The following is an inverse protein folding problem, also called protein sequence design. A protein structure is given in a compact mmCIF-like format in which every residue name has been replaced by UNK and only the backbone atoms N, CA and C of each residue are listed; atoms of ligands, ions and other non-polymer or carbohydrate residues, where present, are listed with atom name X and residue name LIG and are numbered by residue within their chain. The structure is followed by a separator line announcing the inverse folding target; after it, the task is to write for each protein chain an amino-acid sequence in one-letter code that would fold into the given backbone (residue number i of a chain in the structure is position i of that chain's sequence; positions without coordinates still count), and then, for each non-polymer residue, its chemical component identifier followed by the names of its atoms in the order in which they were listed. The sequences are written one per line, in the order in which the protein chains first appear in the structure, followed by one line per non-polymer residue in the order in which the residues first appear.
data_IF_546573311205
#
_entry.id   IF_546573311205
#
_cell.length_a   1.000
_cell.length_b   1.000
_cell.length_c   1.000
_cell.angle_alpha   90.00
_cell.angle_beta   90.00
_cell.angle_gamma   90.00
#
_symmetry.space_group_name_H-M   'P 1'
#
loop_
_entity.id
_entity.type
_entity.pdbx_description
1 polymer ?
#
# COMPACT_ATOMS: atom_id res chain seq x y z
N UNK A 1 27.87 2.95 47.67
CA UNK A 1 27.37 2.68 45.85
C UNK A 1 27.26 1.50 46.14
N UNK A 2 26.20 1.52 45.70
CA UNK A 2 25.12 -0.18 45.55
C UNK A 2 25.48 -0.78 44.23
N UNK A 3 26.18 -1.78 43.82
CA UNK A 3 26.78 -2.88 43.08
C UNK A 3 24.96 -3.12 42.94
N UNK A 4 24.60 -2.70 40.95
CA UNK A 4 23.03 -3.36 40.54
C UNK A 4 23.76 -4.85 40.93
N UNK A 5 22.16 -5.56 40.84
CA UNK A 5 22.63 -7.16 41.04
C UNK A 5 23.55 -7.84 39.43
N UNK A 6 24.06 -8.48 39.47
CA UNK A 6 23.74 -9.27 38.23
C UNK A 6 23.16 -9.58 37.31
N UNK A 7 23.14 -9.69 36.25
CA UNK A 7 21.20 -10.06 35.58
C UNK A 7 21.85 -11.73 34.94
N UNK A 8 21.40 -12.26 35.25
CA UNK A 8 21.07 -13.59 34.80
C UNK A 8 20.38 -14.22 33.32
N UNK A 9 21.36 -14.87 32.45
CA UNK A 9 20.43 -15.00 31.49
C UNK A 9 20.74 -16.68 31.05
N UNK A 10 19.17 -16.88 30.19
CA UNK A 10 19.53 -17.84 30.15
C UNK A 10 19.35 -18.13 28.31
N UNK A 11 19.59 -19.19 27.49
CA UNK A 11 19.57 -19.22 26.26
C UNK A 11 18.31 -20.16 25.68
N UNK A 12 17.64 -19.67 25.11
CA UNK A 12 16.91 -20.23 24.00
C UNK A 12 16.90 -21.46 23.34
N UNK A 13 16.59 -22.78 23.65
CA UNK A 13 17.17 -23.69 23.01
C UNK A 13 16.98 -23.85 21.46
N UNK A 14 16.18 -22.91 20.64
CA UNK A 14 15.87 -23.19 19.48
C UNK A 14 16.64 -22.03 18.44
N UNK A 15 16.67 -21.02 18.90
CA UNK A 15 17.61 -19.90 18.57
C UNK A 15 18.98 -19.73 19.17
N UNK A 16 19.24 -20.18 19.81
CA UNK A 16 20.14 -19.66 20.94
C UNK A 16 20.53 -18.46 21.01
N UNK A 17 19.60 -17.84 21.28
CA UNK A 17 19.95 -15.96 21.91
C UNK A 17 19.64 -16.37 23.34
N UNK A 18 21.11 -15.54 24.02
CA UNK A 18 20.39 -15.01 25.30
C UNK A 18 19.65 -14.48 25.30
N UNK A 19 18.57 -14.73 26.32
CA UNK A 19 17.80 -14.01 26.98
C UNK A 19 17.93 -13.35 28.42
N UNK A 20 17.40 -12.40 29.00
CA UNK A 20 16.90 -12.16 30.15
C UNK A 20 16.18 -13.21 31.24
N UNK A 21 16.93 -13.75 32.08
CA UNK A 21 15.89 -14.62 33.11
C UNK A 21 15.86 -13.92 34.75
N UNK A 22 14.24 -14.28 35.33
CA UNK A 22 14.07 -13.39 36.47
C UNK A 22 12.59 -14.31 36.81
N UNK A 23 13.25 -15.06 37.81
CA UNK A 23 11.82 -15.56 38.78
C UNK A 23 11.64 -17.16 38.18
N UNK A 24 12.65 -17.75 37.83
CA UNK A 24 12.40 -18.84 37.54
C UNK A 24 11.54 -19.55 36.02
N UNK A 25 11.61 -18.07 35.27
CA UNK A 25 11.54 -18.10 34.11
C UNK A 25 11.99 -17.45 32.91
N UNK A 26 12.13 -17.37 31.69
CA UNK A 26 12.89 -16.34 30.72
C UNK A 26 11.87 -15.07 31.22
N UNK A 27 12.56 -14.16 31.44
CA UNK A 27 12.22 -12.89 30.97
C UNK A 27 11.31 -12.51 30.40
N UNK A 28 9.56 -12.72 30.30
CA UNK A 28 9.19 -11.74 29.23
C UNK A 28 9.54 -10.61 28.62
N UNK A 29 9.83 -9.71 27.64
CA UNK A 29 9.58 -8.41 27.31
C UNK A 29 9.06 -8.01 27.94
N UNK A 30 8.89 -7.13 28.91
CA UNK A 30 7.95 -6.75 29.86
C UNK A 30 7.61 -5.30 29.74
N UNK A 31 6.56 -5.27 28.79
CA UNK A 31 5.88 -4.50 27.79
C UNK A 31 6.50 -3.54 26.87
N UNK A 32 5.34 -4.38 26.02
CA UNK A 32 5.40 -2.95 24.71
C UNK A 32 7.02 -1.87 25.24
N UNK A 33 7.83 -1.83 24.78
CA UNK A 33 9.15 -0.25 24.72
C UNK A 33 8.26 0.12 24.30
N UNK A 34 7.96 1.45 24.60
CA UNK A 34 7.47 2.91 24.07
C UNK A 34 7.79 2.77 22.86
N UNK A 35 6.79 3.18 22.03
CA UNK A 35 7.63 3.05 20.24
C UNK A 35 9.24 3.70 20.28
N UNK A 36 9.50 2.50 19.79
CA UNK A 36 10.81 3.33 19.54
C UNK A 36 10.87 3.77 18.07
N UNK A 37 11.25 5.35 17.82
CA UNK A 37 11.41 6.01 16.72
C UNK A 37 12.20 4.68 15.65
N UNK A 38 12.82 4.31 15.74
CA UNK A 38 13.88 3.42 14.55
C UNK A 38 13.16 2.86 14.35
N UNK A 39 12.09 2.09 14.76
CA UNK A 39 11.25 0.69 14.19
C UNK A 39 9.47 1.87 13.89
N UNK A 40 9.30 2.96 13.53
CA UNK A 40 7.72 3.29 12.99
C UNK A 40 7.26 2.04 11.83
N UNK A 41 6.35 1.69 11.62
CA UNK A 41 5.69 1.19 10.65
C UNK A 41 5.47 1.98 8.97
N UNK A 42 5.71 1.31 8.46
CA UNK A 42 6.18 2.02 7.23
C UNK A 42 4.66 2.30 6.26
N UNK A 43 4.29 2.89 5.92
CA UNK A 43 3.27 3.15 4.71
C UNK A 43 3.95 3.62 3.32
N UNK A 44 3.64 2.67 2.26
CA UNK A 44 4.00 2.87 1.09
C UNK A 44 3.11 3.04 0.17
N UNK A 45 3.33 4.28 -0.42
CA UNK A 45 1.84 5.12 -1.46
C UNK A 45 2.86 4.43 -2.93
N UNK A 46 1.94 3.89 -3.48
CA UNK A 46 2.23 3.77 -4.99
C UNK A 46 1.32 5.25 -5.87
N UNK A 47 2.07 5.70 -6.72
CA UNK A 47 1.56 6.91 -7.41
C UNK A 47 2.14 6.66 -9.22
N UNK A 48 1.25 6.65 -9.71
CA UNK A 48 1.34 6.89 -11.54
C UNK A 48 -0.15 6.44 -12.39
N UNK A 49 -0.25 6.69 -13.28
CA UNK A 49 -1.03 6.67 -14.32
C UNK A 49 -1.13 4.77 -14.42
N UNK A 50 -2.84 4.41 -14.78
CA UNK A 50 -3.02 3.29 -14.95
C UNK A 50 -2.02 2.46 -16.13
N UNK A 51 -1.95 0.92 -16.05
CA UNK A 51 -0.97 0.26 -16.82
C UNK A 51 0.04 0.89 -16.69
N UNK A 52 0.81 1.39 -15.51
CA UNK A 52 2.25 1.28 -15.44
C UNK A 52 3.08 0.45 -14.38
N UNK A 53 2.57 -0.86 -13.94
CA UNK A 53 3.52 -1.99 -13.10
C UNK A 53 3.11 -1.52 -12.12
N UNK A 54 2.08 -0.43 -11.21
CA UNK A 54 2.37 -0.42 -9.92
C UNK A 54 1.90 -1.58 -9.08
N UNK A 55 1.00 -2.01 -9.33
CA UNK A 55 0.42 -3.32 -8.98
C UNK A 55 1.46 -4.82 -9.02
N UNK A 56 2.30 -4.62 -10.17
CA UNK A 56 3.14 -5.67 -10.35
C UNK A 56 4.51 -5.40 -9.48
N UNK A 57 5.11 -3.84 -9.00
CA UNK A 57 5.80 -3.44 -8.01
C UNK A 57 5.47 -3.83 -6.55
N UNK A 58 4.10 -3.40 -6.60
CA UNK A 58 3.66 -3.74 -5.20
C UNK A 58 3.56 -5.13 -4.73
N UNK A 59 3.28 -6.30 -5.28
CA UNK A 59 3.34 -7.61 -5.19
C UNK A 59 4.86 -8.00 -5.27
N UNK A 60 5.51 -7.65 -5.98
CA UNK A 60 7.30 -7.89 -6.29
C UNK A 60 7.67 -7.69 -4.43
N UNK A 61 7.52 -6.43 -4.67
CA UNK A 61 7.93 -5.85 -2.88
C UNK A 61 7.34 -6.07 -1.64
N UNK A 62 6.06 -6.52 -1.63
CA UNK A 62 5.50 -7.18 -0.64
C UNK A 62 5.97 -8.90 -0.37
N UNK A 63 6.10 -9.35 -1.83
CA UNK A 63 6.98 -11.06 -1.41
C UNK A 63 8.06 -10.56 -0.84
N UNK A 64 9.08 -9.71 -1.85
CA UNK A 64 10.39 -10.06 -1.23
C UNK A 64 10.59 -9.25 -0.14
N UNK A 65 9.76 -8.35 0.45
CA UNK A 65 10.27 -8.11 2.51
C UNK A 65 9.66 -9.12 3.00
N UNK A 66 8.56 -9.44 2.62
CA UNK A 66 7.99 -10.55 3.49
C UNK A 66 9.03 -11.76 3.51
N UNK A 67 9.98 -12.26 2.50
CA UNK A 67 10.79 -13.00 2.45
C UNK A 67 12.06 -13.11 3.37
N UNK A 68 12.42 -11.88 3.25
CA UNK A 68 13.57 -11.56 4.22
C UNK A 68 13.28 -11.19 5.79
N UNK A 69 11.96 -11.43 6.28
CA UNK A 69 11.50 -11.62 7.67
C UNK A 69 10.82 -9.76 7.89
N UNK A 70 10.01 -8.92 6.88
CA UNK A 70 9.72 -7.79 7.59
C UNK A 70 8.20 -7.71 7.05
N UNK A 71 7.19 -8.09 7.79
CA UNK A 71 5.75 -8.10 7.58
C UNK A 71 5.68 -7.20 6.96
N UNK A 72 4.99 -7.58 5.60
CA UNK A 72 4.16 -6.70 4.70
C UNK A 72 2.92 -7.16 3.98
N UNK A 73 2.09 -6.23 3.60
CA UNK A 73 0.44 -6.41 3.17
C UNK A 73 0.20 -4.90 1.79
N UNK A 74 0.03 -6.00 0.95
CA UNK A 74 -0.76 -5.05 0.24
C UNK A 74 -2.50 -4.90 0.09
N UNK A 75 -2.05 -3.18 0.18
CA UNK A 75 -3.65 -2.80 -0.02
C UNK A 75 -4.14 -2.43 -1.72
N UNK A 76 -4.73 -3.09 -2.21
CA UNK A 76 -5.08 -2.82 -3.67
C UNK A 76 -6.30 -1.95 -4.04
N UNK A 77 -6.62 -0.50 -3.81
CA UNK A 77 -7.51 -0.06 -3.65
C UNK A 77 -8.99 -0.31 -4.71
N UNK A 78 -8.25 -0.25 -6.05
CA UNK A 78 -9.37 -1.29 -7.48
C UNK A 78 -9.74 -2.65 -6.66
N UNK A 79 -9.14 -3.37 -5.82
CA UNK A 79 -10.23 -4.28 -5.42
C UNK A 79 -11.33 -3.89 -4.36
N UNK A 80 -10.88 -2.99 -3.23
CA UNK A 80 -12.32 -2.75 -2.21
C UNK A 80 -12.99 -2.09 -3.66
N UNK A 81 -13.19 -1.39 -4.65
CA UNK A 81 -14.04 -0.78 -5.70
C UNK A 81 -14.44 -2.10 -6.19
N UNK A 82 -14.01 -3.40 -6.73
CA UNK A 82 -14.86 -4.57 -7.00
C UNK A 82 -15.31 -5.31 -6.02
N UNK A 83 -15.45 -4.85 -4.96
CA UNK A 83 -16.08 -5.51 -3.61
C UNK A 83 -17.39 -4.85 -3.70
N UNK A 84 -17.50 -3.46 -3.27
CA UNK A 84 -17.93 -3.04 -3.39
C UNK A 84 -19.21 -2.66 -4.50
N UNK A 85 -18.68 -2.41 -5.71
CA UNK A 85 -19.08 -1.92 -6.80
C UNK A 85 -18.98 -3.42 -7.97
N UNK A 86 -19.93 -4.36 -7.48
CA UNK A 86 -20.37 -5.98 -8.03
C UNK A 86 -19.95 -5.60 -9.83
N UNK A 87 -20.44 -4.99 -10.49
CA UNK A 87 -20.05 -4.72 -12.39
C UNK A 87 -19.80 -3.38 -12.44
N UNK A 88 -18.96 -3.83 -13.18
CA UNK A 88 -18.08 -2.92 -14.05
C UNK A 88 -18.68 -2.33 -15.16
N UNK A 89 -18.93 -1.19 -15.51
CA UNK A 89 -19.60 -1.35 -17.12
C UNK A 89 -18.49 -0.19 -17.75
N UNK A 90 -17.95 0.51 -17.30
CA UNK A 90 -17.28 1.48 -18.58
C UNK A 90 -16.65 2.40 -17.79
N UNK A 91 -15.54 3.39 -18.34
CA UNK A 91 -14.58 4.08 -18.10
C UNK A 91 -15.55 5.12 -17.69
N UNK A 92 -16.31 5.70 -17.78
CA UNK A 92 -17.47 6.48 -17.33
C UNK A 92 -17.40 6.78 -15.63
N UNK A 93 -17.32 5.32 -14.78
CA UNK A 93 -17.04 5.47 -13.55
C UNK A 93 -15.81 6.08 -13.28
N UNK A 94 -14.90 6.43 -14.19
CA UNK A 94 -13.54 7.13 -13.78
C UNK A 94 -13.58 8.56 -14.11
N UNK A 95 -14.06 9.20 -14.88
CA UNK A 95 -14.73 10.18 -15.23
C UNK A 95 -14.97 11.28 -14.06
N UNK A 96 -13.67 12.82 -13.84
CA UNK A 96 -13.70 14.23 -13.08
C UNK A 96 -15.41 14.13 -12.65
N UNK A 97 -16.18 14.66 -13.76
CA UNK A 97 -17.38 14.86 -13.61
C UNK A 97 -18.57 13.81 -12.66
N UNK A 98 -18.23 12.45 -13.12
CA UNK A 98 -18.80 11.33 -11.84
C UNK A 98 -18.74 12.13 -10.75
N UNK A 99 -19.89 12.48 -9.89
CA UNK A 99 -19.69 12.75 -8.38
C UNK A 99 -19.82 11.07 -7.80
N UNK A 100 -20.67 10.52 -8.29
CA UNK A 100 -21.08 9.34 -7.95
C UNK A 100 -19.84 8.27 -8.01
N UNK A 101 -18.82 8.24 -9.27
CA UNK A 101 -18.05 7.77 -8.98
C UNK A 101 -16.96 7.74 -8.37
N UNK A 102 -16.73 9.24 -8.21
CA UNK A 102 -15.20 10.16 -7.16
C UNK A 102 -15.92 9.46 -5.65
N UNK A 103 -16.93 9.83 -5.21
CA UNK A 103 -18.14 9.30 -3.88
C UNK A 103 -17.24 8.08 -3.50
N UNK A 104 -17.87 7.07 -4.55
CA UNK A 104 -17.10 5.53 -4.25
C UNK A 104 -15.63 5.43 -3.88
N UNK A 105 -15.03 6.11 -5.03
CA UNK A 105 -13.34 6.28 -5.39
C UNK A 105 -12.85 6.60 -3.84
N UNK A 106 -13.65 7.67 -3.54
CA UNK A 106 -13.44 7.94 -2.11
C UNK A 106 -13.58 7.08 -0.97
N UNK A 107 -14.85 6.58 -1.08
CA UNK A 107 -15.21 5.83 0.22
C UNK A 107 -13.93 4.53 0.22
N UNK A 108 -13.75 3.57 -0.72
CA UNK A 108 -12.74 2.84 -1.64
C UNK A 108 -11.33 3.11 -0.85
N UNK A 109 -11.35 4.09 -1.02
CA UNK A 109 -9.73 4.79 -0.48
C UNK A 109 -10.04 4.63 1.23
N UNK A 110 -10.63 4.95 1.50
CA UNK A 110 -10.83 5.68 3.03
C UNK A 110 -11.22 3.86 3.83
N UNK A 111 -11.48 3.08 3.24
CA UNK A 111 -11.66 1.60 3.70
C UNK A 111 -10.52 0.96 3.79
N UNK A 112 -10.10 0.91 2.45
CA UNK A 112 -8.40 0.56 2.77
C UNK A 112 -7.49 1.18 3.53
N UNK A 113 -7.78 2.30 3.80
CA UNK A 113 -6.55 3.15 4.80
C UNK A 113 -7.17 2.66 6.27
N UNK A 114 -8.47 2.29 6.79
CA UNK A 114 -8.37 1.79 7.77
C UNK A 114 -8.10 0.74 7.84
N UNK A 115 -8.00 -0.60 6.85
CA UNK A 115 -7.73 -1.21 7.37
C UNK A 115 -5.98 -1.65 7.22
N UNK A 116 -5.20 -1.01 6.67
CA UNK A 116 -3.74 -0.68 7.01
C UNK A 116 -3.63 0.09 8.25
N UNK A 117 -4.23 0.78 8.88
CA UNK A 117 -4.10 1.24 10.18
C UNK A 117 -4.36 0.36 11.41
N UNK A 118 -5.10 -1.02 11.01
CA UNK A 118 -5.47 -1.78 11.70
C UNK A 118 -4.43 -2.83 11.44
N UNK A 119 -4.03 -3.21 10.10
CA UNK A 119 -3.14 -4.17 9.90
C UNK A 119 -1.59 -3.54 10.63
N UNK A 120 -1.26 -2.14 10.36
CA UNK A 120 -0.12 -1.83 11.34
C UNK A 120 0.01 -1.64 12.89
N UNK A 121 -1.15 -1.19 13.31
CA UNK A 121 -1.33 -1.09 14.73
C UNK A 121 -1.47 -2.52 15.50
N UNK A 122 -2.50 -3.03 15.10
CA UNK A 122 -3.13 -4.42 15.76
C UNK A 122 -2.73 -5.91 15.12
N UNK A 123 -2.42 -5.94 13.68
CA UNK A 123 -1.70 -7.19 13.22
C UNK A 123 -0.32 -7.59 13.31
N UNK A 124 0.56 -6.39 14.30
CA UNK A 124 1.75 -6.69 14.29
C UNK A 124 2.60 -6.50 12.61
N UNK A 125 2.02 -5.84 11.88
CA UNK A 125 2.32 -5.36 10.14
C UNK A 125 3.69 -4.29 10.56
N UNK A 126 4.43 -4.15 9.40
CA UNK A 126 5.47 -3.31 9.72
C UNK A 126 5.51 -2.83 8.49
N UNK A 127 4.92 -3.20 7.28
CA UNK A 127 5.09 -2.35 5.79
C UNK A 127 3.82 -2.56 5.63
N UNK A 128 2.61 -1.73 5.15
CA UNK A 128 1.70 -1.35 4.38
C UNK A 128 1.78 -0.24 2.84
N UNK A 129 1.42 -1.73 1.72
CA UNK A 129 1.77 -0.58 0.11
C UNK A 129 0.60 -0.53 -0.09
N UNK A 130 -0.04 0.82 -0.42
CA UNK A 130 -1.05 1.12 -0.84
C UNK A 130 -1.01 1.15 -2.39
N UNK A 131 -1.40 0.53 -2.81
CA UNK A 131 -1.71 0.49 -4.00
C UNK A 131 -2.85 1.24 -4.85
N UNK A 132 -2.60 2.24 -5.33
CA UNK A 132 -3.27 3.08 -5.98
C UNK A 132 -2.94 3.82 -7.19
N UNK A 133 -4.03 5.00 -7.83
CA UNK A 133 -3.45 5.97 -8.67
C UNK A 133 -2.49 6.91 -8.30
N UNK A 134 -3.35 7.45 -7.72
CA UNK A 134 -3.24 8.45 -6.29
C UNK A 134 -2.41 9.60 -6.96
N UNK A 135 -2.49 9.91 -8.28
CA UNK A 135 -2.12 11.09 -8.76
C UNK A 135 -2.22 12.50 -8.85
N UNK A 136 -3.13 12.53 -7.64
CA UNK A 136 -3.19 14.09 -7.34
C UNK A 136 -2.42 14.79 -5.94
N UNK A 137 -2.44 15.77 -5.80
CA UNK A 137 -1.61 16.03 -4.51
C UNK A 137 -2.65 15.97 -3.59
N UNK A 138 -3.88 16.52 -3.74
CA UNK A 138 -4.89 16.04 -2.52
C UNK A 138 -5.17 15.34 -1.90
N UNK A 139 -5.40 14.38 -3.00
CA UNK A 139 -4.94 12.85 -2.61
C UNK A 139 -3.49 12.42 -1.66
N UNK A 140 -2.15 12.82 -1.72
CA UNK A 140 -1.36 12.60 -1.58
C UNK A 140 -1.10 12.98 -0.40
N UNK A 141 -1.56 14.17 -0.43
CA UNK A 141 -1.73 14.81 1.38
C UNK A 141 -2.60 14.55 1.87
N UNK A 142 -3.60 14.26 1.86
CA UNK A 142 -4.45 13.23 2.64
C UNK A 142 -4.13 11.73 3.19
N UNK A 143 -3.59 11.19 2.07
CA UNK A 143 -2.87 10.21 2.59
C UNK A 143 -1.40 10.39 3.43
N UNK A 144 -0.90 11.33 3.32
CA UNK A 144 0.39 11.79 4.18
C UNK A 144 -0.08 12.52 5.72
N UNK A 145 -1.01 13.32 5.86
CA UNK A 145 -1.69 13.27 7.27
C UNK A 145 -2.31 12.21 7.80
N UNK A 146 -3.29 11.06 7.02
CA UNK A 146 -3.14 10.06 7.70
C UNK A 146 -2.00 9.12 8.48
N UNK A 147 -0.52 9.23 7.15
CA UNK A 147 0.43 8.60 7.62
C UNK A 147 0.76 9.03 9.24
N UNK A 148 0.82 10.49 9.08
CA UNK A 148 1.33 11.53 10.39
C UNK A 148 0.44 11.37 11.49
N UNK A 149 -0.71 11.31 11.33
CA UNK A 149 -1.69 10.86 12.60
C UNK A 149 -1.76 10.06 13.40
N UNK A 150 -1.01 8.57 12.31
CA UNK A 150 -0.84 7.57 13.31
C UNK A 150 0.28 6.85 13.50
N UNK A 151 1.35 7.90 13.57
CA UNK A 151 2.96 8.31 13.58
C UNK A 151 3.76 7.08 12.64
N UNK A 152 3.10 7.17 11.31
CA UNK A 152 3.59 6.05 10.19
C UNK A 152 4.14 7.09 9.36
N UNK A 153 5.82 6.23 8.81
CA UNK A 153 6.48 7.13 8.16
C UNK A 153 6.26 6.58 6.98
N UNK A 154 5.72 7.33 6.06
CA UNK A 154 5.56 7.61 5.01
C UNK A 154 6.32 7.92 3.73
N UNK A 155 5.85 6.81 2.39
CA UNK A 155 6.98 6.46 1.37
C UNK A 155 6.79 6.17 -0.10
N UNK A 156 6.51 7.39 -1.08
CA UNK A 156 5.82 7.36 -2.36
C UNK A 156 6.71 6.36 -3.22
N UNK A 157 6.36 5.91 -4.03
CA UNK A 157 6.52 4.97 -4.86
C UNK A 157 6.18 5.78 -6.37
N UNK A 158 6.65 6.41 -7.31
CA UNK A 158 5.69 6.93 -8.55
C UNK A 158 6.60 5.80 -9.24
N UNK A 159 5.70 5.45 -10.22
CA UNK A 159 6.06 4.94 -11.55
C UNK A 159 5.50 5.59 -12.65
N UNK A 160 6.35 6.16 -13.67
CA UNK A 160 6.26 6.76 -14.48
C UNK A 160 6.64 5.93 -15.96
N UNK A 161 6.45 6.02 -16.65
CA UNK A 161 6.18 5.51 -18.01
C UNK A 161 5.94 6.21 -19.20
N UNK A 162 6.22 6.39 -20.37
CA UNK A 162 6.09 6.79 -21.48
C UNK A 162 5.94 5.94 -22.84
N UNK A 163 6.78 5.22 -22.99
CA UNK A 163 6.92 3.69 -23.77
C UNK A 163 5.51 3.68 -24.35
N UNK A 164 5.11 3.59 -24.88
CA UNK A 164 3.38 3.05 -25.77
C UNK A 164 3.72 1.13 -26.16
N UNK A 165 4.94 0.68 -26.12
CA UNK A 165 4.98 -0.37 -26.05
C UNK A 165 4.68 -1.32 -24.89
N UNK A 166 5.59 -0.54 -23.79
CA UNK A 166 5.21 -0.65 -22.43
C UNK A 166 3.90 -1.12 -22.21
N UNK A 167 3.45 -0.05 -22.84
CA UNK A 167 1.98 0.45 -22.00
C UNK A 167 0.83 -0.62 -23.00
N UNK A 168 1.51 -0.29 -23.73
CA UNK A 168 0.22 -1.91 -24.29
C UNK A 168 0.15 -3.22 -24.29
N UNK A 169 1.67 -3.34 -23.87
CA UNK A 169 1.90 -4.91 -23.22
C UNK A 169 1.13 -5.02 -21.63
N UNK A 170 1.50 -3.59 -21.02
CA UNK A 170 0.95 -3.77 -19.56
C UNK A 170 -0.66 -4.03 -19.61
N UNK A 171 -1.19 -3.15 -20.68
CA UNK A 171 -2.60 -2.96 -20.84
C UNK A 171 -3.05 -4.66 -21.41
N UNK A 172 -2.67 -5.70 -21.85
CA UNK A 172 -3.06 -6.59 -22.32
C UNK A 172 -2.77 -7.85 -21.28
N UNK A 173 -1.34 -7.27 -20.39
CA UNK A 173 -1.50 -8.08 -19.17
C UNK A 173 -2.83 -8.11 -18.24
N UNK A 174 -3.07 -6.76 -18.29
CA UNK A 174 -3.87 -6.26 -17.14
C UNK A 174 -5.66 -6.20 -17.09
N UNK A 175 -5.83 -6.86 -18.62
CA UNK A 175 -7.23 -7.32 -19.24
C UNK A 175 -7.44 -8.70 -19.24
N UNK A 176 -6.04 -9.17 -19.28
CA UNK A 176 -6.20 -10.71 -19.42
C UNK A 176 -6.84 -11.30 -17.82
N UNK A 177 -6.18 -10.61 -17.09
CA UNK A 177 -6.07 -10.60 -14.98
C UNK A 177 -7.35 -10.13 -14.88
N UNK A 178 -7.84 -8.92 -15.12
CA UNK A 178 -8.62 -8.24 -14.78
C UNK A 178 -10.62 -8.91 -14.30
N UNK A 179 -10.67 -8.95 -13.49
CA UNK A 179 -12.22 -8.76 -13.03
C UNK A 179 -12.93 -7.98 -13.42
N UNK A 180 -12.99 -6.74 -14.01
CA UNK A 180 -13.25 -5.90 -14.75
C UNK A 180 -13.18 -5.94 -16.19
N UNK A 181 -13.16 -7.23 -16.89
CA UNK A 181 -13.01 -7.23 -18.66
C UNK A 181 -13.58 -8.83 -18.79
N UNK A 182 -13.70 -9.19 -18.09
CA UNK A 182 -14.44 -10.85 -18.27
C UNK A 182 -15.23 -11.05 -19.43
N UNK A 183 -16.53 -10.05 -19.18
CA UNK A 183 -17.40 -10.26 -20.37
C UNK A 183 -17.16 -9.02 -21.65
N UNK A 184 -16.03 -8.50 -21.98
CA UNK A 184 -15.86 -7.92 -22.65
C UNK A 184 -15.09 -8.57 -24.19
N UNK A 185 -14.85 -7.99 -25.25
CA UNK A 185 -14.15 -8.28 -26.29
C UNK A 185 -12.89 -7.60 -25.89
N UNK A 186 -11.70 -7.90 -26.63
CA UNK A 186 -10.59 -8.11 -26.71
C UNK A 186 -9.89 -6.27 -26.74
N UNK A 187 -11.08 -5.56 -27.81
CA UNK A 187 -10.54 -4.56 -28.61
C UNK A 187 -11.47 -3.67 -27.68
N UNK A 188 -12.65 -3.85 -27.44
CA UNK A 188 -13.24 -3.24 -26.28
C UNK A 188 -12.43 -2.65 -25.09
N UNK A 189 -12.33 -3.83 -24.44
CA UNK A 189 -11.78 -3.54 -22.96
C UNK A 189 -10.02 -2.67 -23.75
N UNK A 190 -9.46 -2.67 -24.56
CA UNK A 190 -8.72 -1.65 -24.99
C UNK A 190 -8.74 -0.59 -24.91
N UNK A 191 -10.21 -0.19 -25.70
CA UNK A 191 -10.65 1.24 -26.11
C UNK A 191 -11.37 1.59 -24.33
N UNK A 192 -11.86 1.13 -23.86
CA UNK A 192 -12.15 1.16 -22.45
C UNK A 192 -11.34 1.82 -21.41
N UNK A 193 -10.11 0.69 -21.64
CA UNK A 193 -8.84 1.07 -20.36
C UNK A 193 -7.99 2.36 -21.60
N UNK A 194 -7.67 2.44 -22.57
CA UNK A 194 -7.12 3.65 -22.78
C UNK A 194 -8.28 4.95 -22.43
N UNK A 195 -9.36 4.94 -22.53
CA UNK A 195 -10.18 6.31 -22.17
C UNK A 195 -9.93 6.33 -20.84
N UNK A 196 -9.98 4.99 -19.91
CA UNK A 196 -10.02 5.19 -18.39
C UNK A 196 -8.01 5.94 -18.26
N UNK A 197 -7.32 5.55 -19.26
CA UNK A 197 -6.08 6.10 -18.75
C UNK A 197 -6.10 7.68 -18.94
N UNK A 198 -6.58 8.30 -20.15
CA UNK A 198 -6.83 9.80 -20.26
C UNK A 198 -8.02 10.18 -19.44
N UNK A 199 -8.48 9.94 -18.92
CA UNK A 199 -9.01 10.35 -17.80
C UNK A 199 -8.75 10.85 -16.36
N UNK A 200 -6.92 10.09 -16.14
CA UNK A 200 -6.32 10.31 -15.21
C UNK A 200 -5.49 11.08 -15.45
N UNK A 201 -5.30 11.21 -16.58
CA UNK A 201 -3.87 12.10 -17.63
C UNK A 201 -4.15 13.78 -17.33
N UNK A 202 -5.49 14.37 -17.38
CA UNK A 202 -6.02 15.88 -17.23
C UNK A 202 -6.19 15.86 -15.80
N UNK A 203 -5.77 15.24 -14.54
CA UNK A 203 -5.60 15.27 -13.11
C UNK A 203 -4.20 14.68 -12.73
N UNK A 204 -3.02 14.36 -13.62
CA UNK A 204 -1.97 13.82 -13.16
C UNK A 204 -1.13 14.86 -12.61
N UNK A 205 -0.89 15.24 -11.40
CA UNK A 205 0.33 16.16 -10.51
C UNK A 205 1.68 14.80 -10.56
N UNK A 206 2.51 14.92 -10.95
CA UNK A 206 3.69 13.71 -10.67
C UNK A 206 4.14 14.52 -9.21
N UNK A 207 4.94 13.33 -8.75
CA UNK A 207 5.94 14.01 -7.61
C UNK A 207 7.01 15.36 -7.67
N UNK A 208 7.11 16.01 -6.98
CA UNK A 208 7.70 17.09 -6.70
C UNK A 208 8.22 17.49 -5.78
N UNK A 209 10.25 17.00 -5.68
CA UNK A 209 10.10 17.03 -3.87
C UNK A 209 10.32 18.89 -3.15
N UNK A 210 9.65 19.48 -3.86
CA UNK A 210 9.58 20.97 -3.10
C UNK A 210 8.07 21.04 -2.35
N UNK A 211 7.33 20.35 -3.22
CA UNK A 211 5.96 20.84 -3.50
C UNK A 211 4.56 18.88 -1.82
N UNK A 212 5.69 18.20 -2.34
CA UNK A 212 5.37 16.70 -1.46
C UNK A 212 5.98 16.16 -0.91
N UNK A 213 6.36 17.13 0.34
CA UNK A 213 7.27 16.77 1.91
C UNK A 213 6.10 16.36 2.65
#
# INVERSE_FOLDING_TARGET
MASSPARELTQNPLQKIWVPYSNGLPAKHSAQRGVCMTNCPTLIVMVGLPARGKTYISKKLTRYLNWIGVPTKEFNVGQYRRDLVKTYKSFEFFLPDNKEGLKIRKQCALAALNDVRRYLCEENGHVAVFDATNTTRERRDTIYKFGEENGFKTFFVESVCVDPEVIAANIVQVKLGSPDYVDCGSDEATDDFMKRIECYKNSYETLDENLDK
#
